data_IF_173341995447
#
_entry.id   IF_173341995447
#
_cell.length_a   1.000
_cell.length_b   1.000
_cell.length_c   1.000
_cell.angle_alpha   90.00
_cell.angle_beta   90.00
_cell.angle_gamma   90.00
#
_symmetry.space_group_name_H-M   'P 1'
#
loop_
_entity.id
_entity.type
_entity.pdbx_description
1 polymer ?
#
# COMPACT_ATOMS: atom_id res chain seq x y z
N UNK A 1 -2.04 5.73 -18.30
CA UNK A 1 -3.32 6.00 -17.54
C UNK A 1 -4.26 7.02 -18.81
N UNK A 2 -5.06 6.32 -18.64
CA UNK A 2 -6.58 6.62 -19.97
C UNK A 2 -6.92 8.29 -19.15
N UNK A 3 -6.81 9.17 -19.69
CA UNK A 3 -7.36 10.39 -19.75
C UNK A 3 -8.94 10.45 -18.63
N UNK A 4 -9.01 10.89 -17.47
CA UNK A 4 -9.91 10.83 -16.94
C UNK A 4 -11.62 11.58 -17.37
N UNK A 5 -12.00 10.60 -17.69
CA UNK A 5 -13.27 10.07 -17.57
C UNK A 5 -14.14 10.40 -16.76
N UNK A 6 -15.30 11.21 -16.39
CA UNK A 6 -16.11 11.28 -16.03
C UNK A 6 -17.53 9.85 -16.02
N UNK A 7 -16.74 8.70 -15.74
CA UNK A 7 -17.49 7.41 -16.01
C UNK A 7 -18.46 7.08 -15.97
N UNK A 8 -19.32 7.01 -17.40
CA UNK A 8 -20.73 7.08 -17.80
C UNK A 8 -21.34 8.49 -18.17
N UNK A 9 -20.86 9.33 -18.09
CA UNK A 9 -21.04 10.86 -18.36
C UNK A 9 -20.97 11.50 -19.43
N UNK A 10 -19.80 10.64 -20.54
CA UNK A 10 -19.48 11.01 -22.15
C UNK A 10 -17.96 12.53 -21.96
N UNK A 11 -18.51 13.10 -21.01
CA UNK A 11 -17.47 14.05 -20.47
C UNK A 11 -16.58 14.18 -19.82
N UNK A 12 -15.40 14.76 -20.66
CA UNK A 12 -14.09 14.98 -19.81
C UNK A 12 -14.20 15.58 -18.81
N UNK A 13 -13.63 15.64 -17.61
CA UNK A 13 -13.67 16.39 -16.53
C UNK A 13 -12.40 17.81 -16.57
N UNK A 14 -13.04 18.55 -16.92
CA UNK A 14 -12.65 20.19 -17.08
C UNK A 14 -11.43 20.43 -15.86
N UNK A 15 -11.30 19.61 -15.14
CA UNK A 15 -10.95 19.37 -13.52
C UNK A 15 -9.56 19.09 -14.03
N UNK A 16 -8.76 19.35 -14.29
CA UNK A 16 -7.12 18.61 -14.12
C UNK A 16 -6.82 18.66 -12.90
N UNK A 17 -8.09 17.58 -12.20
CA UNK A 17 -7.49 17.07 -10.81
C UNK A 17 -7.53 15.67 -11.45
N UNK A 18 -6.63 15.21 -10.34
CA UNK A 18 -6.32 13.39 -9.99
C UNK A 18 -7.12 12.82 -9.98
N UNK A 19 -7.19 11.96 -11.02
CA UNK A 19 -8.28 10.50 -11.64
C UNK A 19 -7.80 9.52 -11.27
N UNK A 20 -7.82 8.81 -10.07
CA UNK A 20 -7.34 7.48 -10.23
C UNK A 20 -8.86 6.95 -10.50
N UNK A 21 -8.76 5.63 -11.56
CA UNK A 21 -10.06 5.17 -11.76
C UNK A 21 -11.01 4.91 -10.45
N UNK A 22 -12.31 4.99 -10.67
CA UNK A 22 -13.28 5.01 -9.24
C UNK A 22 -13.08 6.05 -8.37
N UNK A 23 -12.14 7.05 -8.42
CA UNK A 23 -12.23 8.07 -6.96
C UNK A 23 -12.80 9.16 -7.26
N UNK A 24 -13.75 9.42 -8.02
CA UNK A 24 -14.11 10.43 -7.79
C UNK A 24 -16.06 10.40 -7.21
N UNK A 25 -16.48 9.32 -6.34
CA UNK A 25 -17.09 8.90 -5.42
C UNK A 25 -16.39 8.61 -4.31
N UNK A 26 -15.21 8.59 -3.74
CA UNK A 26 -14.28 8.83 -3.10
C UNK A 26 -14.88 9.84 -2.12
N UNK A 27 -14.70 9.75 -0.36
CA UNK A 27 -14.42 11.04 0.25
C UNK A 27 -13.33 12.03 -0.06
N UNK A 28 -13.44 12.86 0.40
CA UNK A 28 -12.40 13.96 0.02
C UNK A 28 -11.10 13.35 0.69
N UNK A 29 -11.18 13.06 1.69
CA UNK A 29 -10.04 12.97 2.98
C UNK A 29 -8.92 11.41 1.86
N UNK A 30 -9.84 10.38 1.18
CA UNK A 30 -9.53 9.49 0.61
C UNK A 30 -8.58 9.82 -0.68
N UNK A 31 -9.67 10.59 -1.64
CA UNK A 31 -9.03 10.87 -2.52
C UNK A 31 -7.44 12.55 -2.27
N UNK A 32 -7.58 12.97 -0.93
CA UNK A 32 -5.99 13.71 -0.64
C UNK A 32 -5.04 12.88 -0.78
N UNK A 33 -5.59 12.03 0.06
CA UNK A 33 -4.57 10.62 0.58
C UNK A 33 -3.82 10.21 -0.98
N UNK A 34 -4.52 9.68 -1.61
CA UNK A 34 -4.42 8.83 -3.08
C UNK A 34 -3.44 10.31 -4.45
N UNK A 35 -4.26 11.05 -3.58
CA UNK A 35 -3.52 12.69 -4.45
C UNK A 35 -1.84 12.79 -3.93
N UNK A 36 -1.83 12.51 -2.72
CA UNK A 36 -0.58 12.59 -2.56
C UNK A 36 0.58 11.39 -3.11
N UNK A 37 -0.11 9.99 -3.08
CA UNK A 37 0.44 8.89 -3.57
C UNK A 37 0.97 9.43 -4.75
N UNK A 38 -0.23 9.40 -5.78
CA UNK A 38 0.19 9.43 -6.99
C UNK A 38 0.71 11.24 -7.55
N UNK A 39 1.60 11.29 -8.82
CA UNK A 39 1.60 12.63 -8.80
C UNK A 39 0.54 13.01 -9.83
N UNK A 40 -0.29 14.11 -9.52
CA UNK A 40 -1.77 14.57 -10.40
C UNK A 40 -1.34 15.23 -11.45
N UNK A 41 -0.10 15.54 -11.90
CA UNK A 41 0.30 15.93 -13.61
C UNK A 41 0.39 14.72 -14.10
N UNK A 42 0.70 13.98 -13.86
CA UNK A 42 1.04 12.58 -14.39
C UNK A 42 0.25 10.99 -14.15
N UNK A 43 -0.55 11.49 -13.10
CA UNK A 43 -1.39 10.16 -12.90
C UNK A 43 -1.04 8.61 -12.46
N UNK A 44 0.92 9.04 -12.57
CA UNK A 44 1.76 8.14 -11.90
C UNK A 44 2.18 8.09 -10.66
N UNK A 45 2.94 7.09 -10.13
CA UNK A 45 3.58 7.06 -9.05
C UNK A 45 4.87 5.92 -9.13
N UNK A 46 5.83 6.46 -8.22
CA UNK A 46 6.97 5.06 -8.28
C UNK A 46 7.14 5.18 -6.45
N UNK A 47 6.38 4.06 -6.00
CA UNK A 47 6.73 3.54 -4.62
C UNK A 47 7.92 2.56 -4.49
N UNK A 48 8.34 2.89 -3.44
CA UNK A 48 9.63 2.47 -2.77
C UNK A 48 9.31 1.93 -1.92
N UNK A 49 9.26 0.55 -2.33
CA UNK A 49 8.96 -1.02 -1.05
C UNK A 49 9.88 -1.31 -0.68
N UNK A 50 10.63 -1.03 0.83
CA UNK A 50 11.11 -1.75 1.27
C UNK A 50 10.59 -2.93 2.98
N UNK A 51 9.54 -3.32 3.06
CA UNK A 51 8.85 -3.76 3.74
C UNK A 51 9.33 -5.48 3.83
N UNK A 52 9.86 -5.50 2.93
CA UNK A 52 9.99 -7.27 2.81
C UNK A 52 10.80 -8.16 3.66
N UNK A 53 11.55 -7.23 4.71
CA UNK A 53 12.44 -8.05 5.52
C UNK A 53 11.75 -8.31 6.71
N UNK A 54 10.91 -7.95 7.02
CA UNK A 54 9.80 -8.48 7.94
C UNK A 54 9.00 -9.73 7.85
N UNK A 55 8.99 -10.10 6.39
CA UNK A 55 8.49 -11.51 6.39
C UNK A 55 9.30 -12.44 5.78
N UNK A 56 10.54 -11.93 5.23
CA UNK A 56 12.02 -12.44 4.48
C UNK A 56 12.82 -12.87 5.34
N UNK A 57 13.10 -11.96 6.47
CA UNK A 57 14.03 -11.60 7.47
C UNK A 57 15.31 -11.07 6.89
N UNK A 58 16.30 -11.03 7.24
CA UNK A 58 17.72 -10.35 6.66
C UNK A 58 17.93 -10.64 5.02
N UNK A 59 17.30 -9.52 4.55
CA UNK A 59 17.55 -9.92 3.26
C UNK A 59 19.07 -8.58 2.52
N UNK A 60 19.74 -9.36 1.79
CA UNK A 60 20.95 -8.56 0.88
C UNK A 60 19.98 -7.18 0.37
N UNK A 61 20.68 -6.17 1.07
CA UNK A 61 20.56 -4.56 0.79
C UNK A 61 19.58 -3.82 1.97
N UNK A 62 19.09 -4.83 2.91
CA UNK A 62 18.11 -4.43 3.76
C UNK A 62 18.44 -4.25 4.99
N UNK A 63 19.81 -4.85 5.18
CA UNK A 63 20.56 -4.82 6.57
C UNK A 63 20.96 -3.49 7.14
N UNK A 64 21.28 -2.45 6.29
CA UNK A 64 20.71 -1.07 6.76
C UNK A 64 20.06 -0.05 5.98
N UNK A 65 18.83 -0.07 6.42
CA UNK A 65 18.11 0.87 5.37
C UNK A 65 18.28 2.41 5.64
N UNK A 66 18.66 2.96 6.45
CA UNK A 66 19.79 4.00 6.94
C UNK A 66 20.44 4.38 5.92
N UNK A 67 21.35 3.43 5.18
CA UNK A 67 22.37 3.93 4.43
C UNK A 67 21.90 3.19 3.20
N UNK A 68 21.14 2.51 3.04
CA UNK A 68 20.78 1.41 1.34
C UNK A 68 19.60 2.01 0.78
N UNK A 69 18.52 2.57 1.71
CA UNK A 69 17.29 2.69 1.43
C UNK A 69 16.99 4.99 1.07
N UNK A 70 17.37 5.18 2.82
CA UNK A 70 17.38 6.59 2.68
C UNK A 70 17.84 7.46 1.73
N UNK A 71 19.07 7.36 1.49
CA UNK A 71 19.40 8.22 0.15
C UNK A 71 18.72 7.74 -1.49
N UNK A 72 17.65 6.59 -1.26
CA UNK A 72 16.88 6.54 -2.35
C UNK A 72 16.04 7.43 -2.35
N UNK A 73 14.90 7.86 -1.16
CA UNK A 73 13.77 8.33 -1.00
C UNK A 73 13.62 9.34 -1.80
N UNK A 74 14.76 10.25 -1.83
CA UNK A 74 14.33 11.26 -2.86
C UNK A 74 13.92 10.93 -4.32
N UNK A 75 14.10 9.99 -4.99
CA UNK A 75 13.71 9.30 -5.90
C UNK A 75 12.24 8.95 -6.52
N UNK A 76 11.42 8.77 -4.78
CA UNK A 76 10.43 8.16 -4.76
C UNK A 76 9.65 9.42 -4.88
N UNK A 77 8.04 8.43 -5.53
CA UNK A 77 6.60 9.73 -4.70
C UNK A 77 6.14 9.01 -3.78
N UNK A 78 6.46 7.55 -3.19
CA UNK A 78 5.72 7.23 -2.43
C UNK A 78 6.33 6.34 -1.77
N UNK A 79 6.72 5.39 -0.16
CA UNK A 79 6.87 4.68 0.64
C UNK A 79 6.05 3.47 0.93
N UNK A 80 6.59 2.58 0.92
CA UNK A 80 6.31 1.73 1.90
C UNK A 80 6.94 0.46 2.37
N UNK A 81 6.65 0.96 4.06
CA UNK A 81 7.67 -0.18 5.06
C UNK A 81 6.94 -0.52 6.26
N UNK A 82 7.71 -1.41 6.81
CA UNK A 82 6.41 -1.35 7.99
C UNK A 82 6.81 -0.22 9.45
N UNK A 83 6.04 -0.60 10.14
CA UNK A 83 5.67 0.62 11.11
C UNK A 83 7.31 0.55 12.33
N UNK A 84 7.87 -0.50 12.18
CA UNK A 84 9.00 -0.39 12.85
C UNK A 84 10.15 0.77 12.19
N UNK A 85 10.41 0.47 10.95
CA UNK A 85 11.34 1.46 10.52
C UNK A 85 10.46 2.98 10.00
N UNK A 86 9.41 2.85 9.74
CA UNK A 86 8.81 4.35 9.99
C UNK A 86 9.56 4.93 11.21
N UNK A 87 8.89 4.40 12.06
CA UNK A 87 9.02 5.21 13.44
C UNK A 87 10.59 5.13 13.79
N UNK A 88 11.29 4.85 13.49
CA UNK A 88 13.15 4.70 13.76
C UNK A 88 14.11 5.34 12.73
N UNK A 89 13.77 4.91 11.36
CA UNK A 89 14.80 5.38 10.29
C UNK A 89 14.19 6.31 9.53
N UNK A 90 13.22 6.65 9.09
CA UNK A 90 12.55 7.31 7.91
C UNK A 90 12.51 8.55 8.53
N UNK A 91 13.19 10.07 8.01
CA UNK A 91 13.67 11.29 8.64
C UNK A 91 12.11 11.88 8.46
N UNK A 92 11.12 12.33 9.55
CA UNK A 92 10.09 12.66 8.78
C UNK A 92 10.02 14.04 7.95
N UNK A 93 10.70 14.88 8.04
CA UNK A 93 11.36 15.63 7.19
C UNK A 93 11.47 15.52 5.41
N UNK A 94 11.26 14.05 5.06
CA UNK A 94 11.30 13.57 3.75
C UNK A 94 9.88 14.17 3.14
N UNK A 95 8.74 14.01 3.87
CA UNK A 95 7.48 14.72 3.37
C UNK A 95 6.89 13.39 2.51
N UNK A 96 7.59 11.81 1.96
CA UNK A 96 6.95 11.67 1.39
C UNK A 96 5.81 10.61 1.87
N UNK A 97 4.62 10.78 1.10
CA UNK A 97 3.50 10.07 1.34
C UNK A 97 4.05 8.49 2.03
N UNK A 98 3.42 8.06 2.86
CA UNK A 98 3.38 6.62 3.47
C UNK A 98 2.24 5.56 2.95
N UNK A 99 2.54 4.16 2.54
CA UNK A 99 1.81 3.11 2.64
C UNK A 99 2.16 2.06 3.41
N UNK A 100 1.96 2.19 4.84
CA UNK A 100 2.15 1.55 5.33
C UNK A 100 1.78 0.10 5.61
N UNK A 101 2.39 -1.20 5.48
CA UNK A 101 2.05 -2.61 5.49
C UNK A 101 1.57 -2.98 6.96
N UNK A 102 0.44 -3.14 7.13
CA UNK A 102 -0.51 -3.22 7.73
C UNK A 102 -0.95 -4.45 8.45
N UNK A 103 -0.26 -5.46 7.82
CA UNK A 103 -0.13 -7.28 8.00
C UNK A 103 0.86 -7.62 8.18
N UNK A 104 0.67 -8.91 8.59
CA UNK A 104 1.89 -9.89 9.55
C UNK A 104 2.38 -11.30 8.93
N UNK A 105 2.72 -11.84 8.26
CA UNK A 105 3.03 -13.27 7.79
C UNK A 105 3.69 -13.66 9.01
N UNK A 106 3.68 -14.94 9.00
CA UNK A 106 4.87 -15.73 9.16
C UNK A 106 6.27 -15.82 8.44
N UNK A 107 7.13 -16.16 8.98
CA UNK A 107 8.84 -15.70 7.94
C UNK A 107 8.26 -16.99 6.34
N UNK A 108 9.31 -16.86 5.76
CA UNK A 108 9.26 -17.48 4.53
C UNK A 108 9.58 -19.13 4.73
N UNK A 109 9.93 -19.80 5.76
CA UNK A 109 9.72 -20.95 6.25
C UNK A 109 8.29 -22.08 6.29
N UNK A 110 7.31 -20.99 6.68
CA UNK A 110 6.10 -21.14 7.07
C UNK A 110 5.41 -20.70 5.58
N UNK A 111 3.89 -21.57 5.56
CA UNK A 111 2.83 -20.64 4.81
C UNK A 111 2.52 -19.64 4.45
N UNK A 112 2.57 -18.39 4.02
CA UNK A 112 2.00 -17.02 4.15
C UNK A 112 0.59 -17.25 4.60
N UNK A 113 0.60 -16.83 5.89
CA UNK A 113 -0.42 -17.24 7.04
C UNK A 113 -1.06 -15.41 7.38
N UNK A 114 -0.99 -14.63 6.67
CA UNK A 114 -1.07 -13.16 7.58
C UNK A 114 -2.27 -12.89 8.37
N UNK A 115 -2.34 -11.56 8.96
CA UNK A 115 -2.92 -11.17 10.01
C UNK A 115 -2.88 -9.43 9.77
N UNK A 116 -3.79 -9.08 10.04
CA UNK A 116 -4.17 -7.55 10.36
C UNK A 116 -3.43 -6.47 11.46
N UNK A 117 -2.03 -6.55 11.71
CA UNK A 117 -1.86 -6.02 13.35
C UNK A 117 -1.50 -4.78 13.19
N UNK A 118 -2.06 -3.88 12.58
CA UNK A 118 -2.17 -2.49 12.81
C UNK A 118 -3.54 -1.79 12.44
N UNK A 119 -3.99 -1.45 13.55
CA UNK A 119 -5.35 -0.56 13.38
C UNK A 119 -5.08 0.69 12.75
N UNK A 120 -6.56 1.27 12.04
CA UNK A 120 -6.91 1.97 11.07
C UNK A 120 -6.94 3.00 11.94
N UNK A 121 -6.35 3.29 13.55
CA UNK A 121 -6.21 3.92 14.30
C UNK A 121 -5.13 4.78 14.37
N UNK A 122 -3.96 3.67 14.13
CA UNK A 122 -2.47 3.47 14.99
C UNK A 122 -1.69 3.88 12.95
N UNK A 123 -2.56 4.04 12.06
CA UNK A 123 -2.28 4.54 10.95
C UNK A 123 -2.87 6.27 10.67
N UNK A 124 -3.70 6.41 11.20
CA UNK A 124 -3.88 7.66 11.11
C UNK A 124 -3.24 8.75 12.06
N UNK A 125 -2.48 8.09 13.58
CA UNK A 125 -1.75 8.67 14.37
C UNK A 125 -0.08 8.68 13.48
N UNK A 126 0.31 7.69 12.77
CA UNK A 126 0.96 8.13 11.69
C UNK A 126 1.13 8.84 10.56
N UNK A 127 -0.17 9.50 10.50
CA UNK A 127 -0.12 10.11 9.22
C UNK A 127 0.22 9.63 8.12
N UNK A 128 -0.42 8.31 7.55
CA UNK A 128 0.00 7.37 6.38
C UNK A 128 -0.99 7.92 5.42
N UNK A 129 -0.47 7.55 4.09
CA UNK A 129 -1.64 7.98 3.21
C UNK A 129 -2.04 6.74 2.56
N UNK A 130 -1.79 5.99 3.09
CA UNK A 130 -2.50 4.34 2.59
C UNK A 130 -2.01 3.13 3.30
N UNK A 131 -3.02 1.87 3.42
CA UNK A 131 -2.81 1.04 4.12
C UNK A 131 -2.28 0.13 3.17
N UNK A 132 -1.23 -1.04 3.10
CA UNK A 132 -1.14 -2.24 2.65
C UNK A 132 -1.05 -3.55 3.32
N UNK A 133 -2.14 -4.49 2.39
CA UNK A 133 -2.63 -5.51 2.95
C UNK A 133 -2.61 -6.77 2.16
N UNK A 134 -1.44 -7.68 2.56
CA UNK A 134 -1.45 -8.91 1.57
C UNK A 134 -2.71 -9.77 1.03
N UNK A 135 -2.62 -10.18 -0.35
CA UNK A 135 -3.92 -10.68 -1.05
C UNK A 135 -3.07 -11.97 -1.62
N UNK A 136 -2.94 -13.09 -0.97
CA UNK A 136 -2.70 -14.78 -1.72
C UNK A 136 -4.16 -15.25 -2.23
N UNK A 137 -3.39 -15.22 -3.99
CA UNK A 137 -4.04 -15.55 -4.51
C UNK A 137 -3.89 -17.19 -5.25
N UNK A 138 -4.87 -18.62 -5.62
CA UNK A 138 -4.06 -19.75 -5.40
C UNK A 138 -3.49 -20.48 -4.04
N UNK A 139 -4.17 -19.73 -3.10
CA UNK A 139 -3.58 -20.19 -1.95
C UNK A 139 -4.89 -20.78 -1.58
N UNK A 140 -5.25 -22.06 -1.26
CA UNK A 140 -6.33 -22.97 -0.89
C UNK A 140 -6.32 -23.14 0.52
N UNK A 141 -5.15 -22.70 1.52
CA UNK A 141 -5.31 -22.96 3.07
C UNK A 141 -5.49 -21.34 3.10
N UNK A 142 -5.19 -20.57 2.73
CA UNK A 142 -4.80 -18.90 3.12
C UNK A 142 -6.06 -17.77 2.58
N UNK A 143 -6.07 -17.83 1.10
CA UNK A 143 -7.01 -17.23 -0.06
C UNK A 143 -8.17 -16.63 0.75
N UNK A 144 -8.80 -17.20 1.41
CA UNK A 144 -10.30 -16.77 1.58
C UNK A 144 -10.17 -15.98 3.35
N UNK A 145 -8.59 -16.28 4.29
CA UNK A 145 -8.28 -15.35 5.50
C UNK A 145 -7.63 -14.06 4.63
N UNK A 146 -7.21 -13.76 3.89
CA UNK A 146 -6.28 -12.83 3.35
C UNK A 146 -7.44 -11.62 2.45
N UNK A 147 -8.48 -12.67 1.78
CA UNK A 147 -9.77 -11.51 0.93
C UNK A 147 -10.48 -11.26 2.50
N UNK A 148 -10.82 -11.84 3.46
CA UNK A 148 -10.92 -11.40 4.73
C UNK A 148 -10.51 -10.15 5.28
N UNK A 149 -9.29 -10.47 5.33
CA UNK A 149 -8.39 -9.12 6.10
C UNK A 149 -9.04 -7.70 5.20
N UNK A 150 -8.19 -8.22 4.19
CA UNK A 150 -8.10 -6.95 3.19
C UNK A 150 -9.73 -6.37 3.18
N UNK A 151 -10.91 -7.21 2.92
CA UNK A 151 -12.42 -6.49 2.98
C UNK A 151 -12.55 -5.79 4.28
N UNK A 152 -12.25 -6.42 5.49
CA UNK A 152 -12.31 -5.60 7.22
C UNK A 152 -11.42 -3.79 7.04
N UNK A 153 -9.89 -4.81 5.98
CA UNK A 153 -9.53 -3.38 6.10
C UNK A 153 -9.68 -2.38 5.24
N UNK A 154 -10.49 -2.36 4.48
CA UNK A 154 -10.92 -1.50 3.55
C UNK A 154 -12.54 -0.96 4.45
N UNK A 155 -13.46 -2.07 4.96
CA UNK A 155 -14.15 -1.34 5.47
C UNK A 155 -13.93 -0.10 6.37
N UNK A 156 -13.15 -0.37 7.09
CA UNK A 156 -12.53 0.46 8.18
C UNK A 156 -12.04 1.81 7.55
N UNK A 157 -11.06 1.14 6.75
CA UNK A 157 -10.13 2.75 5.81
C UNK A 157 -11.25 3.29 5.16
N UNK A 158 -12.09 3.10 4.64
CA UNK A 158 -13.30 3.68 4.14
C UNK A 158 -14.42 4.38 5.09
N UNK A 159 -14.47 4.42 6.63
CA UNK A 159 -15.12 4.94 7.33
C UNK A 159 -13.92 6.22 8.05
N UNK A 160 -12.52 5.91 7.87
CA UNK A 160 -11.63 7.09 7.93
C UNK A 160 -10.84 7.26 6.83
N UNK A 161 -11.31 7.59 5.94
CA UNK A 161 -11.03 7.87 4.81
C UNK A 161 -9.58 8.06 4.23
N UNK A 162 -9.36 6.33 4.61
CA UNK A 162 -7.87 5.94 4.18
C UNK A 162 -7.70 4.71 3.31
N UNK A 163 -7.18 5.11 2.08
CA UNK A 163 -6.73 4.05 1.26
C UNK A 163 -6.30 2.93 1.32
N UNK A 164 -7.13 1.87 1.26
CA UNK A 164 -5.93 0.18 1.57
C UNK A 164 -5.84 -0.32 0.02
N UNK A 165 -4.39 -1.01 0.21
CA UNK A 165 -4.12 -1.21 -1.08
C UNK A 165 -3.87 -2.95 -0.98
N UNK A 166 -4.27 -3.29 -1.57
CA UNK A 166 -4.33 -5.21 -1.87
C UNK A 166 -3.13 -5.34 -2.89
N UNK A 167 -2.23 -6.22 -1.88
CA UNK A 167 -0.38 -6.44 -2.56
C UNK A 167 -0.71 -8.05 -2.80
N UNK A 168 -0.78 -8.43 -4.44
CA UNK A 168 -1.44 -9.46 -4.54
C UNK A 168 0.01 -10.48 -4.34
N UNK A 169 -0.35 -11.54 -4.19
CA UNK A 169 1.19 -13.16 -3.77
C UNK A 169 0.26 -13.83 -4.67
N UNK A 170 0.89 -14.49 -5.60
CA UNK A 170 0.58 -16.34 -6.06
C UNK A 170 1.36 -17.24 -5.05
N UNK A 171 -0.44 -17.85 -4.95
CA UNK A 171 -0.03 -19.31 -3.79
C UNK A 171 0.60 -20.21 -4.96
N UNK A 172 0.91 -21.69 -3.74
CA UNK A 172 2.29 -22.53 -4.34
C UNK A 172 0.82 -23.21 -5.72
N UNK A 173 -0.34 -22.77 -5.38
CA UNK A 173 -1.42 -23.66 -6.24
C UNK A 173 -1.39 -23.45 -7.41
N UNK A 174 -1.68 -22.24 -7.65
CA UNK A 174 -1.05 -21.71 -9.19
C UNK A 174 -0.10 -21.48 -9.69
N UNK A 175 0.96 -21.89 -8.91
CA UNK A 175 2.10 -22.07 -9.43
C UNK A 175 2.62 -23.62 -10.10
N UNK A 176 1.74 -24.12 -9.71
CA UNK A 176 1.93 -25.35 -10.00
C UNK A 176 1.25 -25.59 -11.86
N UNK A 177 0.40 -24.95 -11.84
CA UNK A 177 -0.62 -24.90 -13.38
C UNK A 177 0.21 -23.73 -14.49
N UNK A 178 1.11 -23.26 -14.03
CA UNK A 178 2.01 -22.27 -15.10
C UNK A 178 3.27 -22.54 -15.56
#
# INVERSE_FOLDING_TARGET
LREGCNFGLGVASTNNSFHVKGAEHLPWGMKDRLSRIFNPKTGRTVMLAFDHGFIMGPTSGLERIDLNIVPLIEYADCLMCTRGILRTVIPPSTNKPICLRSDAGTSILTELNDNVLIDVEDAIRMNVSAMAIMLSIGDAAHEAKTVANLYKAVDKGTRYGIPVMGVTAVGKDMARDA
#
